data_IF_543743485444
#
_entry.id   IF_543743485444
#
_cell.length_a   1.000
_cell.length_b   1.000
_cell.length_c   1.000
_cell.angle_alpha   90.00
_cell.angle_beta   90.00
_cell.angle_gamma   90.00
#
_symmetry.space_group_name_H-M   'P 1'
#
loop_
_entity.id
_entity.type
_entity.pdbx_description
1 polymer ?
#
# COMPACT_ATOMS: atom_id res chain seq x y z
N UNK A 1 0.28 -3.35 21.21
CA UNK A 1 0.57 -4.71 20.86
C UNK A 1 2.07 -4.86 20.17
N UNK A 2 2.49 -6.00 20.56
CA UNK A 2 3.84 -6.32 20.36
C UNK A 2 3.65 -7.19 19.03
N UNK A 3 5.05 -6.46 18.38
CA UNK A 3 4.96 -6.09 16.50
C UNK A 3 5.71 -7.77 15.84
N UNK A 4 6.23 -8.40 17.29
CA UNK A 4 6.40 -9.77 16.62
C UNK A 4 5.14 -10.60 17.20
N UNK A 5 4.49 -10.28 17.88
CA UNK A 5 2.74 -10.99 17.69
C UNK A 5 1.73 -10.78 16.48
N UNK A 6 1.62 -9.32 16.33
CA UNK A 6 1.31 -8.74 15.01
C UNK A 6 1.02 -9.55 14.34
N UNK A 7 3.05 -9.67 13.89
CA UNK A 7 3.66 -10.34 12.61
C UNK A 7 2.60 -12.10 12.48
N UNK A 8 2.63 -12.53 13.57
CA UNK A 8 2.10 -13.86 13.15
C UNK A 8 1.05 -14.19 13.57
N UNK A 9 -0.21 -13.21 13.96
CA UNK A 9 -1.94 -12.98 13.32
C UNK A 9 -1.57 -12.23 12.27
N UNK A 10 -0.97 -11.57 11.68
CA UNK A 10 -0.86 -11.38 10.22
C UNK A 10 -0.70 -11.81 9.43
N UNK A 11 0.09 -13.02 9.81
CA UNK A 11 1.06 -14.04 8.88
C UNK A 11 1.73 -13.30 7.78
N UNK A 12 2.69 -12.19 8.46
CA UNK A 12 4.12 -11.74 7.68
C UNK A 12 5.18 -12.11 8.65
N UNK A 13 6.49 -11.39 8.26
CA UNK A 13 7.54 -11.53 8.76
C UNK A 13 7.82 -10.31 9.86
N UNK A 14 8.36 -10.55 10.55
CA UNK A 14 8.54 -9.58 11.84
C UNK A 14 9.07 -7.74 11.17
N UNK A 15 10.07 -8.07 10.16
CA UNK A 15 10.78 -6.91 9.27
C UNK A 15 9.99 -6.58 7.97
N UNK A 16 9.14 -6.88 7.46
CA UNK A 16 7.40 -7.03 7.04
C UNK A 16 6.96 -5.97 7.64
N UNK A 17 6.63 -6.03 9.28
CA UNK A 17 5.99 -5.23 10.15
C UNK A 17 6.79 -3.97 10.02
N UNK A 18 8.03 -4.11 10.69
CA UNK A 18 8.92 -2.33 11.03
C UNK A 18 8.66 -2.03 9.20
N UNK A 19 8.81 -2.36 8.06
CA UNK A 19 8.88 -1.53 7.27
C UNK A 19 7.36 -0.88 6.47
N UNK A 20 6.23 -1.95 7.59
CA UNK A 20 5.09 -1.03 6.97
C UNK A 20 4.84 -0.35 8.10
N UNK A 21 5.13 -0.42 9.43
CA UNK A 21 5.08 0.70 10.08
C UNK A 21 5.76 2.19 9.74
N UNK A 22 7.02 1.67 9.04
CA UNK A 22 7.85 2.77 8.47
C UNK A 22 6.80 3.72 7.22
N UNK A 23 5.77 2.83 7.19
CA UNK A 23 5.15 3.66 5.86
C UNK A 23 3.84 3.62 6.82
N UNK A 24 3.31 4.09 8.16
CA UNK A 24 2.41 4.25 8.62
C UNK A 24 1.25 3.46 8.72
N UNK A 25 1.72 1.98 8.89
CA UNK A 25 0.82 0.66 8.84
C UNK A 25 0.46 1.25 10.68
N UNK A 26 -0.02 1.24 10.86
CA UNK A 26 -0.67 1.26 12.31
C UNK A 26 -0.32 -0.28 13.13
N UNK A 27 -0.04 -0.75 14.64
CA UNK A 27 1.05 -1.32 14.71
C UNK A 27 0.14 -1.92 16.60
N UNK A 28 -1.05 -1.32 16.74
CA UNK A 28 -1.59 -1.23 17.81
C UNK A 28 -2.65 -2.58 17.97
N UNK A 29 -3.48 -2.87 16.80
CA UNK A 29 -3.84 -3.96 16.64
C UNK A 29 -4.19 -4.99 15.03
N UNK A 30 -4.44 -6.03 15.10
CA UNK A 30 -4.35 -6.61 14.12
C UNK A 30 -5.36 -6.39 12.65
N UNK A 31 -6.64 -6.04 13.80
CA UNK A 31 -7.41 -5.54 12.82
C UNK A 31 -6.94 -3.88 11.43
N UNK A 32 -6.99 -2.86 12.37
CA UNK A 32 -6.25 -1.65 11.88
C UNK A 32 -5.18 -2.21 10.82
N UNK A 33 -4.28 -2.65 11.28
CA UNK A 33 -2.94 -3.24 10.11
C UNK A 33 -3.83 -3.59 9.04
N UNK A 34 -4.98 -4.71 9.10
CA UNK A 34 -5.37 -5.51 8.53
C UNK A 34 -6.01 -4.69 7.25
N UNK A 35 -7.10 -3.96 7.55
CA UNK A 35 -7.90 -2.68 6.63
C UNK A 35 -6.56 -1.64 6.20
N UNK A 36 -5.65 -1.47 7.02
CA UNK A 36 -4.53 -0.43 6.54
C UNK A 36 -3.89 -1.20 4.95
N UNK A 37 -3.24 -2.58 5.59
CA UNK A 37 -2.48 -3.44 4.32
C UNK A 37 -3.58 -4.07 3.29
N UNK A 38 -5.24 -4.00 3.33
CA UNK A 38 -5.88 -3.71 2.16
C UNK A 38 -5.88 -2.39 1.16
N UNK A 39 -6.38 -1.89 2.14
CA UNK A 39 -6.13 -0.42 1.35
C UNK A 39 -4.93 0.34 0.65
N UNK A 40 -3.92 -0.13 1.25
CA UNK A 40 -2.85 0.40 0.95
C UNK A 40 -1.85 -0.30 -0.08
N UNK A 41 -1.85 -2.12 0.18
CA UNK A 41 -1.06 -2.84 -0.72
C UNK A 41 -2.03 -3.57 -1.43
N UNK A 42 -3.79 -3.49 -1.40
CA UNK A 42 -4.35 -4.19 -2.57
C UNK A 42 -3.63 -3.79 -3.92
N UNK A 43 -3.78 -4.92 -5.04
CA UNK A 43 -2.60 -4.72 -5.95
C UNK A 43 -3.53 -4.39 -7.20
N UNK A 44 -4.85 -4.21 -6.61
CA UNK A 44 -5.88 -3.23 -7.54
C UNK A 44 -6.10 -2.06 -7.78
N UNK A 45 -5.65 -1.67 -6.66
CA UNK A 45 -5.51 -0.02 -6.56
C UNK A 45 -4.09 0.90 -7.02
N UNK A 46 -3.31 -0.56 -6.79
CA UNK A 46 -1.96 -0.33 -7.44
C UNK A 46 -1.42 -0.42 -8.82
N UNK A 47 -2.30 -1.28 -9.84
CA UNK A 47 -2.31 -1.64 -10.78
C UNK A 47 -3.61 -0.70 -11.63
N UNK A 48 -4.25 -0.04 -10.99
CA UNK A 48 -4.93 1.50 -11.44
C UNK A 48 -4.33 2.73 -11.56
N UNK A 49 -3.34 3.02 -10.15
CA UNK A 49 -2.70 3.19 -10.41
C UNK A 49 -1.58 3.65 -11.75
N UNK A 50 -0.79 2.32 -11.90
CA UNK A 50 0.05 2.77 -12.74
C UNK A 50 -0.32 2.43 -13.92
N UNK A 51 -1.59 2.11 -14.44
CA UNK A 51 -2.71 2.16 -15.74
C UNK A 51 -2.83 3.74 -16.16
N UNK A 52 -3.17 4.27 -15.16
CA UNK A 52 -3.86 6.31 -15.01
C UNK A 52 -3.10 6.44 -15.26
N UNK A 53 -1.48 6.42 -14.59
CA UNK A 53 -0.43 6.96 -14.90
C UNK A 53 0.36 7.45 -16.13
N UNK A 54 0.42 6.00 -16.95
CA UNK A 54 0.14 5.45 -18.50
C UNK A 54 -0.58 6.30 -19.27
N UNK A 55 -1.74 6.40 -18.95
CA UNK A 55 -2.58 6.75 -19.82
C UNK A 55 -2.28 8.48 -19.74
N UNK A 56 -2.15 8.94 -18.50
CA UNK A 56 -2.22 10.56 -18.53
C UNK A 56 -0.44 11.33 -18.91
N UNK A 57 0.66 10.23 -18.83
CA UNK A 57 1.65 10.68 -20.12
C UNK A 57 1.57 10.20 -21.15
N UNK A 58 0.74 9.32 -21.51
CA UNK A 58 0.54 9.19 -23.67
C UNK A 58 -0.68 10.32 -23.65
N UNK A 59 -1.34 10.85 -22.88
CA UNK A 59 -2.01 11.93 -23.51
C UNK A 59 -1.29 13.59 -23.42
N UNK A 60 -0.33 13.72 -22.14
CA UNK A 60 0.78 14.45 -22.60
C UNK A 60 1.69 14.27 -23.36
N UNK A 61 2.18 13.21 -23.67
CA UNK A 61 2.79 12.98 -24.59
C UNK A 61 2.27 13.73 -26.47
N UNK A 62 0.88 13.32 -26.22
CA UNK A 62 0.46 13.28 -27.44
C UNK A 62 0.20 15.00 -27.46
N UNK A 63 0.44 16.03 -26.60
CA UNK A 63 -0.09 17.49 -26.11
C UNK A 63 -1.82 17.33 -25.73
N UNK A 64 -2.51 16.34 -25.60
CA UNK A 64 -3.96 16.76 -25.40
C UNK A 64 -4.25 17.09 -23.80
N UNK A 65 -3.30 17.35 -22.91
CA UNK A 65 -3.82 17.62 -22.00
C UNK A 65 -2.42 17.66 -21.18
N UNK A 66 -2.38 19.50 -20.10
CA UNK A 66 -1.40 20.23 -19.89
C UNK A 66 -1.68 20.60 -18.34
N UNK A 67 -0.10 20.21 -17.81
CA UNK A 67 -0.12 20.43 -16.37
C UNK A 67 -1.34 21.63 -15.43
#
# INVERSE_FOLDING_TARGET
MNKSELARNIGISRQMVYKLSSRGMPTDSVETASLWRDRNLNPRYRKEFKTKVRAYLALMNQGMIKY
#
